data_IF_325398804928
#
_entry.id   IF_325398804928
#
_cell.length_a   1.000
_cell.length_b   1.000
_cell.length_c   1.000
_cell.angle_alpha   90.00
_cell.angle_beta   90.00
_cell.angle_gamma   90.00
#
_symmetry.space_group_name_H-M   'P 1'
#
loop_
_entity.id
_entity.type
_entity.pdbx_description
1 polymer ?
#
# COMPACT_ATOMS: atom_id res chain seq x y z
N UNK A 1 13.65 -7.03 -3.08
CA UNK A 1 13.92 -5.91 -3.14
C UNK A 1 13.63 -4.86 -2.26
N UNK A 2 14.13 -3.63 -2.22
CA UNK A 2 14.00 -2.52 -1.26
C UNK A 2 12.31 -1.84 -1.40
N UNK A 3 11.66 -1.00 -0.46
CA UNK A 3 10.53 -0.70 -0.63
C UNK A 3 10.93 0.86 -1.24
N UNK A 4 9.94 0.82 -2.71
CA UNK A 4 10.60 2.29 -2.88
C UNK A 4 9.84 3.34 -1.90
N UNK A 5 10.23 4.30 -1.51
CA UNK A 5 9.02 5.75 -0.66
C UNK A 5 9.23 6.42 -1.99
N UNK A 6 8.08 7.21 -1.48
CA UNK A 6 7.21 8.72 -1.77
C UNK A 6 8.17 9.70 -0.68
N UNK A 7 8.05 11.02 -1.56
CA UNK A 7 8.51 12.50 -0.37
C UNK A 7 7.29 13.19 -0.06
N UNK A 8 6.21 13.72 0.38
CA UNK A 8 5.20 14.14 0.68
C UNK A 8 5.08 15.83 0.07
N UNK A 9 6.24 16.49 -0.34
CA UNK A 9 6.34 17.35 -1.70
C UNK A 9 5.68 17.35 -2.65
N UNK A 10 4.88 17.75 -2.95
CA UNK A 10 4.08 18.01 -4.21
C UNK A 10 4.90 17.90 -5.70
N UNK A 11 6.10 18.58 -5.50
CA UNK A 11 6.80 18.30 -6.60
C UNK A 11 7.72 17.40 -6.89
N UNK A 12 8.00 17.04 -5.63
CA UNK A 12 8.85 15.51 -5.34
C UNK A 12 7.98 13.71 -4.78
N UNK A 13 6.52 13.97 -4.82
CA UNK A 13 5.50 12.89 -4.45
C UNK A 13 5.74 11.89 -5.40
N UNK A 14 5.81 11.88 -6.68
CA UNK A 14 6.12 10.96 -7.57
C UNK A 14 5.10 10.14 -7.95
N UNK A 15 4.19 9.54 -6.75
CA UNK A 15 2.85 8.28 -6.71
C UNK A 15 1.42 8.58 -7.52
N UNK A 16 1.64 8.05 -8.06
CA UNK A 16 0.51 8.13 -9.14
C UNK A 16 -1.05 8.55 -8.78
N UNK A 17 -1.77 9.39 -9.36
CA UNK A 17 -2.98 9.86 -9.33
C UNK A 17 -3.92 9.20 -8.48
N UNK A 18 -4.05 8.05 -8.43
CA UNK A 18 -4.51 6.99 -8.14
C UNK A 18 -4.25 6.20 -6.26
N UNK A 19 -3.21 6.79 -6.12
CA UNK A 19 -2.35 6.44 -5.02
C UNK A 19 -2.55 7.62 -4.10
N UNK A 20 -1.97 7.50 -2.96
CA UNK A 20 -1.63 8.35 -1.63
C UNK A 20 -0.27 8.60 -1.34
N UNK A 21 0.73 9.80 -1.00
CA UNK A 21 1.90 9.25 -0.26
C UNK A 21 1.40 9.58 0.90
N UNK A 22 1.61 8.11 1.80
CA UNK A 22 1.08 7.81 3.42
C UNK A 22 2.43 7.62 4.03
N UNK A 23 2.73 8.49 5.38
CA UNK A 23 3.35 7.74 6.56
C UNK A 23 2.91 6.87 7.86
N UNK A 24 3.07 5.10 7.13
CA UNK A 24 2.28 4.09 7.80
C UNK A 24 3.18 4.10 9.54
N UNK A 25 4.77 4.42 9.82
CA UNK A 25 4.94 4.67 10.41
C UNK A 25 6.72 5.56 10.63
N UNK A 26 7.50 4.97 9.37
CA UNK A 26 8.75 5.48 9.60
C UNK A 26 9.22 6.20 8.20
N UNK A 27 8.81 5.56 7.04
CA UNK A 27 9.03 6.13 5.84
C UNK A 27 7.77 6.52 5.09
N UNK A 28 7.73 7.08 4.17
CA UNK A 28 6.36 7.65 3.48
C UNK A 28 6.81 6.66 2.00
N UNK A 29 5.00 6.01 1.84
CA UNK A 29 5.09 5.12 0.77
C UNK A 29 3.82 5.58 0.11
N UNK A 30 4.03 5.31 -1.56
CA UNK A 30 2.64 5.37 -2.12
C UNK A 30 1.83 4.38 -2.21
N UNK A 31 0.30 4.62 -1.05
CA UNK A 31 -0.52 4.13 -0.62
C UNK A 31 -1.89 3.92 -1.52
N UNK A 32 -2.46 2.94 -2.13
CA UNK A 32 -3.51 2.55 -2.69
C UNK A 32 -4.84 2.91 -2.03
N UNK A 33 -5.99 3.41 -2.48
CA UNK A 33 -7.17 3.41 -1.99
C UNK A 33 -7.84 2.05 -1.35
N UNK A 34 -8.36 1.98 -0.50
CA UNK A 34 -8.85 0.47 0.16
C UNK A 34 -9.55 -0.07 -0.88
N UNK A 35 -9.02 -1.65 -0.69
CA UNK A 35 -9.25 -2.15 -1.36
C UNK A 35 -8.68 -2.71 -2.98
N UNK A 36 -7.78 -1.58 -3.26
CA UNK A 36 -6.87 -1.53 -4.13
C UNK A 36 -5.61 -1.73 -4.27
N UNK A 37 -5.52 -2.87 -5.30
CA UNK A 37 -4.03 -3.32 -5.69
C UNK A 37 -3.74 -2.98 -7.41
N UNK A 38 -1.93 -2.98 -7.32
CA UNK A 38 -1.49 -2.23 -8.53
C UNK A 38 -2.07 -2.64 -9.91
N UNK A 39 -2.50 -1.54 -10.62
CA UNK A 39 -2.79 -2.46 -12.20
C UNK A 39 -1.74 -3.01 -12.83
N UNK A 40 -2.59 -4.13 -13.65
CA UNK A 40 -1.74 -4.47 -14.55
C UNK A 40 0.00 -5.60 -13.91
N UNK A 41 -0.35 -5.95 -12.71
CA UNK A 41 0.53 -6.99 -12.15
C UNK A 41 0.08 -7.86 -11.38
N UNK A 42 0.43 -9.23 -11.50
CA UNK A 42 -0.04 -10.01 -10.35
C UNK A 42 0.39 -10.30 -8.77
N UNK A 43 -0.69 -9.84 -8.30
CA UNK A 43 -1.05 -9.82 -6.86
C UNK A 43 0.19 -10.08 -6.19
N UNK A 44 1.06 -11.28 -5.61
CA UNK A 44 1.98 -11.43 -5.54
C UNK A 44 3.46 -10.41 -5.93
N UNK A 45 3.36 -10.02 -6.98
CA UNK A 45 4.91 -8.87 -7.47
C UNK A 45 5.16 -8.37 -6.35
N UNK A 46 6.25 -8.60 -5.43
CA UNK A 46 6.75 -7.73 -4.09
C UNK A 46 7.82 -7.22 -4.91
N UNK A 47 8.09 -6.49 -6.11
CA UNK A 47 8.78 -5.60 -6.69
C UNK A 47 8.19 -4.49 -6.81
N UNK A 48 6.53 -4.69 -7.18
CA UNK A 48 5.79 -3.45 -7.80
C UNK A 48 4.34 -3.45 -6.30
N UNK A 49 4.27 -3.93 -5.86
CA UNK A 49 3.60 -4.33 -4.50
C UNK A 49 3.88 -4.75 -3.71
N UNK A 50 2.71 -4.65 -1.89
CA UNK A 50 3.14 -4.86 -0.66
C UNK A 50 2.27 -4.41 0.08
N UNK A 51 1.85 -5.29 1.45
CA UNK A 51 1.41 -4.50 2.76
C UNK A 51 2.63 -4.60 3.47
N UNK A 52 2.27 -3.77 4.47
CA UNK A 52 3.02 -3.47 5.90
C UNK A 52 2.45 -3.95 6.91
N UNK A 53 3.15 -4.63 8.16
CA UNK A 53 2.21 -4.98 9.16
C UNK A 53 1.65 -3.42 10.02
N UNK A 54 0.96 -2.78 9.72
CA UNK A 54 0.38 -1.76 9.98
C UNK A 54 -0.61 -2.32 10.92
N UNK A 55 -0.37 -2.40 12.08
CA UNK A 55 -1.61 -3.08 13.38
C UNK A 55 -1.79 -1.13 13.91
N UNK A 56 -3.44 -2.15 14.26
CA UNK A 56 -4.22 -1.24 15.13
C UNK A 56 -3.04 -0.79 16.73
N UNK A 57 -3.61 0.49 17.04
CA UNK A 57 -3.26 0.72 18.25
C UNK A 57 -3.87 1.10 19.72
N UNK A 58 -3.46 1.10 20.80
CA UNK A 58 -3.62 1.11 21.80
C UNK A 58 -4.22 2.37 22.38
N UNK A 59 -4.39 3.51 21.36
CA UNK A 59 -5.27 4.65 21.24
C UNK A 59 -6.52 4.23 20.38
N UNK A 60 -7.03 3.19 19.97
CA UNK A 60 -7.83 3.14 19.09
C UNK A 60 -7.64 3.45 18.03
N UNK A 61 -6.67 3.48 17.47
CA UNK A 61 -6.37 3.58 15.76
C UNK A 61 -6.45 2.14 15.15
N UNK A 62 -7.51 2.22 14.03
CA UNK A 62 -7.77 0.73 13.49
C UNK A 62 -6.87 0.13 12.30
N UNK A 63 -6.87 -1.21 12.29
CA UNK A 63 -5.55 -1.66 11.75
C UNK A 63 -5.60 -1.01 10.35
N UNK A 64 -4.92 -1.13 9.53
CA UNK A 64 -4.38 -0.50 7.88
C UNK A 64 -3.81 -1.40 7.32
N UNK A 65 -3.80 -2.86 7.70
CA UNK A 65 -2.64 -4.16 7.17
C UNK A 65 -3.61 -4.68 6.18
N UNK A 66 -4.52 -4.38 5.85
CA UNK A 66 -5.31 -4.33 4.22
C UNK A 66 -4.62 -3.43 3.24
N UNK A 67 -4.13 -2.37 3.39
CA UNK A 67 -3.64 -1.16 2.64
C UNK A 67 -2.50 -1.77 1.90
N UNK A 68 -2.35 -1.65 0.55
CA UNK A 68 -1.60 -1.87 -0.15
C UNK A 68 -0.87 -0.82 -0.36
N UNK A 69 0.55 -0.81 -0.76
CA UNK A 69 1.78 0.18 -1.13
C UNK A 69 2.43 -0.76 -2.39
N UNK A 70 2.77 0.47 -2.94
CA UNK A 70 2.97 -0.01 -4.56
C UNK A 70 4.72 1.49 -4.51
N UNK A 71 5.30 1.21 -5.49
CA UNK A 71 6.64 1.99 -5.98
C UNK A 71 5.80 3.06 -6.15
N UNK A 72 6.58 4.32 -6.43
CA UNK A 72 6.02 5.26 -7.55
C UNK A 72 5.66 4.95 -8.49
N UNK A 73 4.67 5.86 -9.44
CA UNK A 73 4.46 6.02 -10.55
C UNK A 73 2.96 4.52 -10.90
N UNK A 74 2.90 3.91 -9.97
CA UNK A 74 2.36 2.97 -10.74
C UNK A 74 0.89 3.15 -9.94
N UNK A 75 0.02 2.84 -10.91
CA UNK A 75 -1.51 3.01 -10.91
C UNK A 75 -2.01 1.60 -10.07
N UNK A 76 -3.11 2.16 -9.29
CA UNK A 76 -3.20 1.26 -8.48
C UNK A 76 -5.12 1.37 -8.01
N UNK A 77 -5.43 0.77 -9.59
CA UNK A 77 -6.56 0.76 -10.00
C UNK A 77 -7.26 -0.62 -9.77
N UNK A 78 -6.38 -1.35 -9.69
CA UNK A 78 -7.10 -2.89 -9.76
C UNK A 78 -7.70 -3.53 -8.14
N UNK A 79 -9.04 -3.76 -8.68
CA UNK A 79 -10.07 -4.38 -6.57
C UNK A 79 -9.67 -5.60 -6.37
N UNK A 80 -9.17 -5.86 -5.10
CA UNK A 80 -9.16 -6.83 -4.47
C UNK A 80 -10.46 -7.86 -4.65
N UNK A 81 -9.79 -9.03 -4.96
CA UNK A 81 -11.37 -10.04 -5.20
C UNK A 81 -12.01 -9.53 -3.65
N UNK A 82 -11.33 -10.27 -2.18
CA UNK A 82 -11.72 -9.68 -0.85
C UNK A 82 -12.00 -8.52 -0.63
N UNK A 83 -11.90 -7.42 -1.50
CA UNK A 83 -12.12 -6.28 -0.88
C UNK A 83 -13.11 -5.19 0.27
N UNK A 84 -14.01 -6.09 0.58
CA UNK A 84 -14.62 -5.99 1.59
C UNK A 84 -14.65 -6.40 2.63
N UNK A 85 -13.87 -7.59 2.83
CA UNK A 85 -13.22 -8.11 4.32
C UNK A 85 -12.50 -7.08 5.34
N UNK A 86 -11.90 -5.77 4.33
CA UNK A 86 -11.38 -4.72 5.53
C UNK A 86 -9.99 -5.11 5.50
N UNK A 87 -9.32 -5.09 7.04
CA UNK A 87 -7.91 -5.92 6.77
C UNK A 87 -7.48 -6.79 6.23
N UNK A 88 -8.41 -7.53 5.80
CA UNK A 88 -8.31 -9.00 4.99
C UNK A 88 -8.68 -8.83 3.99
N UNK A 89 -9.13 -8.16 3.04
CA UNK A 89 -9.76 -7.73 2.18
C UNK A 89 -8.77 -7.94 0.72
N UNK A 90 -7.26 -7.53 1.18
CA UNK A 90 -6.21 -7.79 -0.08
C UNK A 90 -5.13 -8.29 0.24
N UNK A 91 -5.29 -9.83 0.47
CA UNK A 91 -4.68 -10.33 1.32
C UNK A 91 -3.54 -11.62 0.43
N UNK A 92 -4.17 -11.23 -0.84
CA UNK A 92 -3.53 -12.00 -1.83
C UNK A 92 -2.08 -11.21 -2.74
N UNK A 93 -1.93 -9.71 -1.89
CA UNK A 93 -0.51 -9.10 -1.94
C UNK A 93 -0.07 -9.87 -0.59
N UNK A 94 1.46 -10.03 -0.94
CA UNK A 94 2.25 -10.57 0.35
C UNK A 94 2.50 -9.34 1.26
N UNK A 95 2.63 -9.52 2.76
CA UNK A 95 3.36 -8.40 3.66
C UNK A 95 4.57 -8.44 3.73
N UNK A 96 5.61 -7.45 3.86
CA UNK A 96 6.82 -7.07 3.39
C UNK A 96 6.92 -6.90 5.40
N UNK A 97 7.82 -7.69 5.71
CA UNK A 97 8.33 -7.43 7.48
C UNK A 97 8.91 -6.18 7.60
N UNK A 98 9.63 -6.25 6.68
CA UNK A 98 10.92 -5.18 6.74
C UNK A 98 10.84 -4.50 5.18
N UNK A 99 10.78 -3.14 5.53
CA UNK A 99 11.48 -2.14 4.08
C UNK A 99 12.27 -0.77 5.22
#
# INVERSE_FOLDING_TARGET
PPCETCQYTPNENKCDITTSCTYPESLYYCACRHGYRATGYDANDMTVQWRLPWYGNARGDPSQEGRVFVKPGVECNTLCDDWYLGKDGCKAVPVKNWC
#
